data_IF_251091193944
#
_entry.id   IF_251091193944
#
_cell.length_a   1.000
_cell.length_b   1.000
_cell.length_c   1.000
_cell.angle_alpha   90.00
_cell.angle_beta   90.00
_cell.angle_gamma   90.00
#
_symmetry.space_group_name_H-M   'P 1'
#
loop_
_entity.id
_entity.type
_entity.pdbx_description
1 polymer ?
#
# COMPACT_ATOMS: atom_id res chain seq x y z
N UNK A 1 -5.03 -17.61 22.66
CA UNK A 1 -3.93 -18.18 22.14
C UNK A 1 -3.62 -19.60 22.14
N UNK A 2 -3.39 -20.03 20.87
CA UNK A 2 -2.70 -20.96 21.19
C UNK A 2 -3.04 -21.37 19.09
N UNK A 3 -1.14 -20.68 18.86
CA UNK A 3 -0.66 -20.70 17.17
C UNK A 3 -0.28 -22.34 17.07
N UNK A 4 -0.60 -23.25 16.34
CA UNK A 4 -0.33 -24.19 15.32
C UNK A 4 0.10 -24.40 14.28
N UNK A 5 1.51 -24.37 14.25
CA UNK A 5 2.16 -23.76 13.08
C UNK A 5 2.37 -25.37 11.89
N UNK A 6 1.70 -25.42 11.10
CA UNK A 6 2.25 -26.79 10.33
C UNK A 6 3.91 -27.33 9.98
N UNK A 7 3.38 -28.80 10.65
CA UNK A 7 5.22 -29.24 10.39
C UNK A 7 5.56 -29.93 9.22
N UNK A 8 6.72 -29.28 8.63
CA UNK A 8 7.08 -29.57 7.24
C UNK A 8 8.02 -30.54 7.05
N UNK A 9 7.59 -31.88 7.59
CA UNK A 9 8.57 -33.15 7.28
C UNK A 9 9.51 -33.34 6.47
N UNK A 10 10.81 -33.09 6.37
CA UNK A 10 11.74 -33.51 5.68
C UNK A 10 11.75 -34.80 4.71
N UNK A 11 10.95 -35.38 3.28
CA UNK A 11 10.95 -36.18 2.48
C UNK A 11 12.57 -36.55 2.38
N UNK A 12 13.37 -37.22 3.35
CA UNK A 12 14.83 -37.23 2.32
C UNK A 12 15.44 -38.47 2.81
N UNK A 13 14.57 -39.91 3.04
CA UNK A 13 15.28 -41.29 3.30
C UNK A 13 14.70 -42.48 2.26
N UNK A 14 14.06 -42.15 1.16
CA UNK A 14 14.07 -43.42 0.21
C UNK A 14 14.73 -42.86 -0.81
N UNK A 15 15.68 -41.87 -1.23
CA UNK A 15 16.86 -42.40 -2.27
C UNK A 15 18.12 -42.68 -1.91
N UNK A 16 18.32 -42.41 -0.62
CA UNK A 16 19.70 -42.80 -0.47
C UNK A 16 19.58 -44.56 -0.04
N UNK A 17 18.99 -45.14 0.38
CA UNK A 17 18.58 -46.65 0.69
C UNK A 17 18.67 -47.42 -0.91
N UNK A 18 17.98 -46.61 -1.48
CA UNK A 18 17.84 -47.05 -3.01
C UNK A 18 19.51 -46.72 -4.02
N UNK A 19 19.67 -45.92 -3.76
CA UNK A 19 21.23 -45.76 -4.44
C UNK A 19 22.37 -46.59 -3.54
N UNK A 20 22.12 -46.64 -2.68
CA UNK A 20 23.40 -47.21 -1.86
C UNK A 20 22.49 -49.26 -1.97
N UNK A 21 21.91 -49.66 -2.35
CA UNK A 21 21.73 -50.99 -2.77
C UNK A 21 22.00 -50.93 -4.02
N UNK A 22 22.32 -50.05 -4.67
CA UNK A 22 22.58 -50.27 -6.18
C UNK A 22 24.44 -50.32 -6.27
N UNK A 23 24.45 -49.32 -5.31
CA UNK A 23 26.51 -49.44 -4.96
C UNK A 23 27.06 -50.57 -4.28
N UNK A 24 26.02 -51.49 -3.13
CA UNK A 24 26.34 -52.76 -2.87
C UNK A 24 26.33 -53.60 -4.13
N UNK A 25 25.41 -53.62 -4.94
CA UNK A 25 25.32 -54.59 -6.17
C UNK A 25 26.79 -54.22 -6.88
N UNK A 26 26.65 -52.93 -7.36
CA UNK A 26 28.21 -52.32 -8.25
C UNK A 26 29.76 -53.08 -7.48
N UNK A 27 29.25 -53.40 -6.45
CA UNK A 27 30.91 -53.53 -5.28
C UNK A 27 30.64 -55.25 -5.47
N UNK A 28 29.81 -55.86 -5.36
CA UNK A 28 29.65 -57.67 -5.74
C UNK A 28 30.13 -57.95 -7.24
N UNK A 29 30.00 -57.10 -8.43
CA UNK A 29 30.49 -57.49 -9.78
C UNK A 29 31.73 -57.02 -9.76
N UNK A 30 32.61 -57.95 -9.00
CA UNK A 30 33.77 -58.15 -9.40
C UNK A 30 33.95 -59.54 -10.57
N UNK A 31 34.08 -59.29 -11.84
CA UNK A 31 34.06 -60.51 -12.74
C UNK A 31 34.62 -60.03 -14.19
N UNK A 32 34.83 -58.80 -14.36
CA UNK A 32 35.30 -58.44 -15.89
C UNK A 32 36.25 -59.61 -16.30
N UNK A 33 36.23 -60.96 -16.46
CA UNK A 33 36.42 -61.41 -17.56
C UNK A 33 37.16 -60.81 -18.99
N UNK A 34 38.26 -60.14 -18.27
CA UNK A 34 39.36 -59.99 -19.83
C UNK A 34 39.68 -61.14 -20.71
N UNK A 35 38.24 -61.77 -21.27
CA UNK A 35 38.99 -62.42 -22.41
C UNK A 35 39.82 -62.13 -23.44
N UNK A 36 41.14 -62.81 -22.67
CA UNK A 36 42.35 -62.73 -23.71
C UNK A 36 41.67 -63.07 -25.38
N UNK A 37 41.56 -62.54 -26.05
CA UNK A 37 41.44 -62.95 -27.61
C UNK A 37 42.54 -63.05 -28.20
N UNK A 38 43.73 -64.31 -27.78
CA UNK A 38 45.14 -64.53 -28.26
C UNK A 38 45.16 -65.72 -27.94
N UNK A 39 44.37 -66.44 -27.73
CA UNK A 39 44.27 -68.20 -27.78
C UNK A 39 42.44 -68.75 -28.48
N UNK A 40 43.75 -69.18 -29.92
CA UNK A 40 42.59 -69.46 -31.23
C UNK A 40 42.59 -71.00 -30.92
N UNK A 41 41.48 -71.36 -30.17
CA UNK A 41 41.08 -73.01 -29.97
C UNK A 41 39.42 -73.54 -29.48
N UNK A 42 38.83 -72.02 -29.23
CA UNK A 42 37.34 -72.75 -28.58
C UNK A 42 36.52 -71.57 -29.04
N UNK A 43 36.64 -70.85 -29.86
CA UNK A 43 35.22 -70.20 -30.66
C UNK A 43 34.51 -70.87 -31.68
N UNK A 44 34.04 -71.81 -31.84
CA UNK A 44 33.43 -72.40 -32.95
C UNK A 44 32.03 -71.22 -32.91
N UNK A 45 32.46 -69.76 -33.28
CA UNK A 45 31.09 -69.00 -33.77
C UNK A 45 30.64 -69.52 -35.23
N UNK A 46 28.94 -70.29 -35.22
CA UNK A 46 28.73 -70.61 -36.39
C UNK A 46 28.66 -68.98 -37.45
N UNK A 47 29.81 -68.88 -37.66
CA UNK A 47 30.00 -67.96 -38.78
C UNK A 47 30.19 -68.55 -39.73
N UNK A 48 28.73 -68.76 -40.40
CA UNK A 48 29.15 -69.10 -41.94
C UNK A 48 29.34 -67.65 -42.70
N UNK A 49 30.86 -67.71 -42.90
CA UNK A 49 30.75 -67.20 -44.39
C UNK A 49 30.32 -67.61 -45.28
N UNK A 50 29.69 -66.58 -46.05
CA UNK A 50 28.75 -66.58 -47.36
C UNK A 50 30.00 -67.13 -48.17
N UNK A 51 30.54 -68.85 -47.93
CA UNK A 51 31.35 -69.51 -49.12
C UNK A 51 31.07 -68.83 -50.53
N UNK A 52 31.60 -68.24 -51.01
CA UNK A 52 31.87 -68.09 -52.49
C UNK A 52 31.30 -69.04 -53.34
N UNK A 53 30.17 -69.14 -53.13
CA UNK A 53 29.70 -70.27 -54.29
C UNK A 53 28.96 -69.11 -55.26
N UNK A 54 29.61 -69.20 -56.19
CA UNK A 54 29.46 -68.64 -57.63
C UNK A 54 27.31 -69.29 -57.67
N UNK A 55 26.70 -69.33 -56.71
CA UNK A 55 25.29 -69.18 -56.81
C UNK A 55 24.82 -68.41 -57.60
N UNK A 56 24.17 -69.21 -59.19
CA UNK A 56 23.52 -68.65 -60.07
C UNK A 56 22.51 -67.54 -59.68
N UNK A 57 23.13 -66.70 -59.11
CA UNK A 57 21.81 -65.62 -59.08
C UNK A 57 20.63 -65.64 -59.72
N UNK A 58 19.43 -66.21 -59.04
CA UNK A 58 18.03 -66.39 -59.79
C UNK A 58 17.28 -64.98 -60.38
N UNK A 59 17.90 -65.24 -61.85
CA UNK A 59 18.02 -63.71 -62.03
C UNK A 59 16.77 -64.10 -62.74
N UNK A 60 15.48 -63.08 -61.90
CA UNK A 60 14.01 -62.83 -62.64
C UNK A 60 14.46 -61.65 -63.29
N UNK A 61 13.99 -61.72 -64.67
CA UNK A 61 14.10 -60.72 -65.87
C UNK A 61 15.44 -59.74 -65.95
N UNK A 62 16.33 -60.79 -65.97
CA UNK A 62 17.97 -59.88 -65.67
C UNK A 62 18.36 -59.43 -64.95
N UNK A 63 17.86 -59.03 -63.78
CA UNK A 63 18.17 -58.67 -62.57
C UNK A 63 18.57 -59.46 -61.23
N UNK A 64 19.77 -58.84 -60.31
CA UNK A 64 20.23 -59.27 -59.53
C UNK A 64 19.35 -59.00 -58.61
N UNK A 65 19.30 -60.05 -57.17
CA UNK A 65 18.67 -59.85 -56.15
C UNK A 65 18.74 -58.30 -55.22
N UNK A 66 19.59 -57.85 -55.63
CA UNK A 66 20.71 -56.46 -55.30
C UNK A 66 19.27 -55.50 -56.00
N UNK A 67 19.41 -55.78 -57.43
CA UNK A 67 18.28 -55.32 -58.27
C UNK A 67 16.97 -55.39 -57.84
N UNK A 68 16.42 -56.43 -57.58
CA UNK A 68 15.14 -56.50 -56.93
C UNK A 68 15.12 -55.78 -55.58
N UNK A 69 16.02 -55.35 -54.65
CA UNK A 69 16.11 -55.05 -53.05
C UNK A 69 15.54 -53.13 -53.85
N UNK A 70 16.40 -52.71 -54.71
CA UNK A 70 16.28 -51.66 -55.45
C UNK A 70 15.10 -51.23 -55.95
N UNK A 71 14.26 -52.07 -56.06
CA UNK A 71 13.21 -52.08 -57.13
C UNK A 71 11.87 -51.87 -55.63
N UNK A 72 12.54 -52.96 -54.98
CA UNK A 72 11.36 -53.25 -53.56
C UNK A 72 11.51 -51.75 -52.75
N UNK A 73 13.23 -50.93 -52.49
CA UNK A 73 13.12 -49.55 -51.82
C UNK A 73 12.65 -48.63 -52.67
N UNK A 74 12.61 -48.28 -54.39
CA UNK A 74 11.86 -47.77 -54.70
C UNK A 74 10.41 -47.80 -54.42
N UNK A 75 9.83 -48.67 -54.81
CA UNK A 75 7.89 -48.70 -54.20
C UNK A 75 8.16 -48.16 -52.99
N UNK A 76 8.85 -48.64 -52.18
CA UNK A 76 8.76 -48.22 -50.73
C UNK A 76 8.72 -46.86 -50.56
N UNK A 77 9.66 -46.23 -51.28
CA UNK A 77 9.72 -44.58 -51.46
C UNK A 77 8.77 -44.09 -52.26
N UNK A 78 8.45 -44.11 -53.65
CA UNK A 78 7.56 -43.99 -54.09
C UNK A 78 5.91 -43.82 -52.91
N UNK A 79 5.63 -44.81 -52.23
CA UNK A 79 4.72 -45.26 -51.77
C UNK A 79 4.33 -44.49 -50.49
N UNK A 80 5.99 -43.85 -49.89
CA UNK A 80 5.97 -42.98 -48.43
C UNK A 80 5.78 -41.40 -49.41
N UNK A 81 6.04 -41.39 -50.86
CA UNK A 81 5.68 -40.13 -51.24
C UNK A 81 3.99 -40.13 -51.35
N UNK A 82 3.52 -41.32 -52.01
CA UNK A 82 1.90 -40.86 -52.01
C UNK A 82 0.99 -41.28 -50.27
N UNK A 83 1.73 -41.33 -49.72
CA UNK A 83 1.08 -41.30 -48.45
C UNK A 83 1.57 -40.00 -47.68
N UNK A 84 2.84 -39.06 -48.06
CA UNK A 84 2.20 -37.37 -48.22
C UNK A 84 3.72 -38.06 -46.57
N UNK A 85 4.39 -38.49 -46.01
CA UNK A 85 5.16 -38.35 -45.11
C UNK A 85 5.77 -37.07 -44.87
N UNK A 86 6.59 -37.25 -46.06
CA UNK A 86 7.29 -35.73 -45.91
C UNK A 86 6.70 -34.47 -45.86
N UNK A 87 5.17 -34.03 -46.12
CA UNK A 87 4.81 -33.13 -45.85
C UNK A 87 3.82 -33.20 -44.37
N UNK A 88 3.70 -34.30 -43.97
CA UNK A 88 3.48 -34.37 -42.89
C UNK A 88 4.42 -33.92 -41.92
N UNK A 89 6.00 -34.12 -41.63
CA UNK A 89 6.89 -33.62 -40.95
C UNK A 89 6.73 -32.18 -41.37
N UNK A 90 6.74 -31.73 -42.28
CA UNK A 90 6.58 -30.32 -42.81
C UNK A 90 5.63 -29.32 -41.96
N UNK A 91 4.56 -30.19 -42.23
CA UNK A 91 3.32 -30.07 -41.24
C UNK A 91 3.47 -29.53 -39.76
N UNK A 92 4.12 -30.40 -39.32
CA UNK A 92 4.43 -30.90 -38.03
C UNK A 92 5.05 -30.13 -37.26
N UNK A 93 6.70 -29.24 -38.24
CA UNK A 93 7.42 -28.08 -37.84
C UNK A 93 6.71 -26.84 -37.72
N UNK A 94 5.96 -26.70 -38.92
CA UNK A 94 5.00 -25.81 -39.20
C UNK A 94 4.64 -25.07 -38.00
N UNK A 95 3.67 -26.20 -37.18
CA UNK A 95 2.82 -25.90 -36.50
C UNK A 95 3.74 -25.97 -35.09
N UNK A 96 4.74 -26.65 -34.81
CA UNK A 96 5.69 -26.00 -33.82
C UNK A 96 6.58 -24.52 -33.81
N UNK A 97 6.65 -23.88 -34.92
CA UNK A 97 6.64 -22.87 -35.09
C UNK A 97 5.92 -21.97 -35.16
N UNK A 98 5.09 -22.43 -35.54
CA UNK A 98 3.32 -21.31 -35.59
C UNK A 98 3.08 -21.18 -33.30
N UNK A 99 3.47 -22.35 -32.85
CA UNK A 99 3.30 -22.72 -31.25
C UNK A 99 3.86 -21.34 -30.72
N UNK A 100 5.29 -21.47 -31.38
CA UNK A 100 6.65 -20.56 -30.52
C UNK A 100 6.36 -19.33 -30.86
N UNK A 101 6.05 -18.89 -32.43
CA UNK A 101 5.31 -17.86 -32.50
C UNK A 101 4.54 -17.31 -31.94
N UNK A 102 3.18 -17.67 -31.71
CA UNK A 102 2.22 -17.51 -30.82
C UNK A 102 2.54 -17.24 -29.23
N UNK A 103 3.85 -17.81 -28.72
CA UNK A 103 4.06 -17.58 -27.26
C UNK A 103 4.69 -16.39 -27.22
N UNK A 104 5.37 -16.38 -28.09
CA UNK A 104 6.67 -15.52 -28.50
C UNK A 104 6.06 -14.11 -28.33
N UNK A 105 4.97 -14.30 -28.93
CA UNK A 105 3.73 -13.14 -29.27
C UNK A 105 2.76 -12.72 -28.02
N UNK A 106 2.43 -13.61 -27.40
CA UNK A 106 2.10 -13.42 -25.99
C UNK A 106 3.11 -12.80 -25.03
N UNK A 107 4.25 -13.35 -25.12
CA UNK A 107 5.51 -13.01 -23.75
C UNK A 107 5.58 -11.85 -24.16
N UNK A 108 5.35 -11.19 -25.23
CA UNK A 108 6.12 -9.59 -26.07
C UNK A 108 4.64 -8.87 -25.53
N UNK A 109 3.45 -9.58 -25.78
CA UNK A 109 2.20 -8.43 -25.21
C UNK A 109 2.50 -8.44 -24.18
N UNK A 110 2.58 -9.30 -22.87
CA UNK A 110 2.88 -9.46 -21.46
C UNK A 110 3.96 -8.70 -21.06
N UNK A 111 5.05 -8.53 -21.55
CA UNK A 111 5.85 -7.40 -21.40
C UNK A 111 5.40 -6.11 -21.35
N UNK A 112 4.74 -5.93 -22.59
CA UNK A 112 4.32 -4.57 -23.14
C UNK A 112 3.59 -3.75 -21.99
N UNK A 113 2.44 -4.92 -21.77
CA UNK A 113 1.21 -4.71 -20.48
C UNK A 113 1.96 -4.54 -19.02
N UNK A 114 2.99 -5.25 -18.58
CA UNK A 114 3.70 -4.83 -17.52
C UNK A 114 4.65 -4.27 -17.47
N UNK A 115 5.11 -3.40 -18.76
CA UNK A 115 5.58 -1.63 -18.62
C UNK A 115 4.90 -0.35 -18.36
N UNK A 116 3.57 -1.12 -19.59
CA UNK A 116 2.78 -0.16 -19.26
C UNK A 116 1.94 0.11 -18.13
N UNK A 117 1.78 -0.77 -17.32
CA UNK A 117 1.50 -1.24 -16.05
C UNK A 117 2.35 -0.21 -15.20
N UNK A 118 3.38 -0.71 -15.03
CA UNK A 118 4.95 -0.14 -14.23
C UNK A 118 5.07 1.50 -14.35
N UNK A 119 5.00 2.17 -15.45
CA UNK A 119 4.57 3.42 -15.99
C UNK A 119 3.23 3.82 -15.64
N UNK A 120 2.36 3.75 -15.93
CA UNK A 120 1.15 3.80 -14.71
C UNK A 120 1.25 3.75 -13.32
N UNK A 121 1.66 3.18 -12.48
CA UNK A 121 1.97 3.16 -11.50
C UNK A 121 2.80 3.62 -10.87
N UNK A 122 4.02 4.26 -11.51
CA UNK A 122 5.10 4.94 -11.45
C UNK A 122 4.13 6.92 -11.40
N UNK A 123 3.52 6.68 -12.39
CA UNK A 123 2.91 8.34 -12.91
C UNK A 123 1.64 8.29 -11.83
N UNK A 124 0.88 7.30 -11.39
CA UNK A 124 0.14 7.47 -10.10
C UNK A 124 0.42 7.78 -8.27
N UNK A 125 1.98 6.85 -8.42
CA UNK A 125 2.81 7.12 -7.33
C UNK A 125 3.49 8.97 -7.35
N UNK A 126 3.57 8.94 -8.07
CA UNK A 126 4.24 10.52 -8.01
C UNK A 126 2.82 11.83 -8.02
N UNK A 127 1.77 11.25 -8.41
CA UNK A 127 0.53 12.06 -8.58
C UNK A 127 0.15 12.39 -7.36
N UNK A 128 0.41 10.76 -6.45
CA UNK A 128 -0.33 10.93 -5.13
C UNK A 128 0.77 11.30 -4.35
N UNK A 129 2.12 11.65 -4.60
CA UNK A 129 3.05 12.27 -3.65
C UNK A 129 2.78 13.60 -3.94
N UNK A 130 2.32 14.41 -4.84
CA UNK A 130 2.43 15.55 -5.10
C UNK A 130 0.89 16.29 -4.65
N UNK A 131 0.02 15.33 -4.57
CA UNK A 131 -1.25 15.63 -3.89
C UNK A 131 -1.17 15.45 -2.63
N UNK A 132 -0.51 14.83 -1.99
CA UNK A 132 -0.33 14.62 -0.70
C UNK A 132 0.73 16.14 -0.20
N UNK A 133 1.97 16.55 -0.85
CA UNK A 133 2.52 17.53 -0.53
C UNK A 133 1.75 18.67 -0.66
N UNK A 134 0.54 18.97 -1.70
CA UNK A 134 -0.20 19.97 -1.86
C UNK A 134 -1.32 20.10 -0.36
N UNK A 135 -1.98 18.79 -0.51
CA UNK A 135 -2.50 18.91 1.02
C UNK A 135 -1.90 19.15 2.13
N UNK A 136 -0.49 19.10 2.55
CA UNK A 136 0.32 19.40 3.89
C UNK A 136 0.09 20.79 3.78
N UNK A 137 0.67 21.48 2.31
CA UNK A 137 0.44 22.80 2.28
C UNK A 137 -0.71 23.62 2.46
N UNK A 138 -1.73 22.85 1.82
CA UNK A 138 -2.91 23.93 2.46
C UNK A 138 -3.58 23.20 3.82
N UNK A 139 -3.48 22.51 4.24
CA UNK A 139 -3.49 21.83 5.92
C UNK A 139 -2.51 23.25 6.99
N UNK A 140 -1.07 23.45 6.41
CA UNK A 140 0.00 24.15 6.94
C UNK A 140 -0.81 25.81 6.80
N UNK A 141 -1.16 26.19 5.42
CA UNK A 141 -1.52 27.31 5.31
C UNK A 141 -3.24 27.96 6.11
N UNK A 142 -4.15 26.39 5.97
CA UNK A 142 -5.38 26.66 6.79
C UNK A 142 -5.15 26.58 8.40
N UNK A 143 -4.31 25.97 9.08
CA UNK A 143 -4.06 26.34 9.94
C UNK A 143 -3.36 27.10 10.71
N UNK A 144 -2.23 28.05 10.12
CA UNK A 144 -2.20 29.65 10.15
C UNK A 144 -2.92 30.42 9.88
N UNK A 145 -4.22 30.28 9.13
CA UNK A 145 -5.61 31.19 9.25
C UNK A 145 -5.70 31.00 10.51
N UNK A 146 -6.58 29.98 11.10
CA UNK A 146 -6.88 29.26 11.86
C UNK A 146 -6.44 30.43 13.31
N UNK A 147 -5.01 29.87 13.36
CA UNK A 147 -4.18 30.96 14.39
C UNK A 147 -4.22 32.08 14.58
N UNK A 148 -4.09 32.80 13.11
CA UNK A 148 -4.14 34.18 13.11
C UNK A 148 -5.81 34.84 13.71
N UNK A 149 -6.50 33.78 13.42
CA UNK A 149 -8.02 34.43 13.63
C UNK A 149 -8.38 34.19 14.80
N UNK A 150 -7.69 33.47 15.62
CA UNK A 150 -7.79 32.73 17.04
C UNK A 150 -7.01 33.80 17.70
N UNK A 151 -6.18 34.33 17.61
CA UNK A 151 -5.47 35.44 18.20
C UNK A 151 -6.13 36.66 17.91
N UNK A 152 -6.47 37.21 16.73
CA UNK A 152 -7.75 38.16 16.33
C UNK A 152 -8.72 38.14 17.10
N UNK A 153 -9.28 37.04 17.43
CA UNK A 153 -10.76 37.01 18.19
C UNK A 153 -10.20 37.14 19.54
N UNK A 154 -9.40 36.57 20.17
CA UNK A 154 -9.20 36.39 21.67
C UNK A 154 -8.46 37.99 22.11
N UNK A 155 -7.69 39.04 21.46
CA UNK A 155 -7.27 40.27 21.34
C UNK A 155 -8.55 41.07 21.51
N UNK A 156 -9.69 40.49 20.60
CA UNK A 156 -11.02 41.51 20.51
C UNK A 156 -11.87 41.36 21.73
N UNK A 157 -11.68 40.26 22.12
CA UNK A 157 -12.34 39.12 23.23
C UNK A 157 -11.85 39.57 25.29
N UNK A 158 -10.49 39.72 24.94
CA UNK A 158 -9.35 40.74 25.80
C UNK A 158 -9.91 41.93 26.06
N UNK A 159 -10.22 42.44 25.14
CA UNK A 159 -10.50 44.19 24.69
C UNK A 159 -11.65 44.68 25.23
N UNK A 160 -12.63 43.61 24.93
CA UNK A 160 -14.42 43.72 25.74
C UNK A 160 -14.27 43.40 26.57
N UNK A 161 -13.59 42.83 27.04
CA UNK A 161 -13.63 42.13 28.34
C UNK A 161 -13.12 43.11 29.47
N UNK A 162 -12.01 44.05 29.03
CA UNK A 162 -10.97 45.18 29.61
C UNK A 162 -12.24 46.49 29.78
N UNK A 163 -12.79 47.16 28.96
CA UNK A 163 -13.62 47.86 28.59
C UNK A 163 -14.91 47.81 29.54
N UNK A 164 -15.33 46.39 29.83
CA UNK A 164 -16.68 45.87 30.49
C UNK A 164 -16.44 45.92 32.24
N UNK A 165 -15.02 45.46 32.71
CA UNK A 165 -14.34 45.90 33.48
C UNK A 165 -14.14 46.96 34.38
N UNK A 166 -13.39 48.19 32.99
CA UNK A 166 -12.85 49.95 33.00
C UNK A 166 -15.05 50.40 33.86
N UNK A 167 -16.06 50.20 32.43
CA UNK A 167 -17.55 50.42 32.82
C UNK A 167 -17.69 50.31 34.50
N UNK A 168 -17.77 49.06 34.66
CA UNK A 168 -18.57 48.24 35.90
C UNK A 168 -17.71 49.04 37.14
N UNK A 169 -15.90 49.75 36.98
CA UNK A 169 -15.05 50.23 37.87
C UNK A 169 -15.91 51.76 37.83
N UNK A 170 -15.71 52.50 36.57
CA UNK A 170 -16.09 53.62 37.55
C UNK A 170 -17.69 54.14 37.59
N UNK A 171 -18.83 52.76 36.91
CA UNK A 171 -20.22 52.75 37.63
C UNK A 171 -20.03 52.63 39.01
N UNK A 172 -19.23 51.48 39.74
CA UNK A 172 -18.88 51.71 41.11
C UNK A 172 -18.25 52.79 41.95
N UNK A 173 -17.08 53.07 41.42
CA UNK A 173 -16.97 54.85 41.88
C UNK A 173 -18.02 55.48 41.97
N UNK A 174 -18.44 56.41 40.93
CA UNK A 174 -19.96 56.97 40.82
C UNK A 174 -21.23 56.20 42.16
N UNK A 175 -21.63 55.26 41.88
CA UNK A 175 -21.77 54.80 43.24
C UNK A 175 -21.21 55.30 44.70
N UNK A 176 -20.03 54.38 44.83
CA UNK A 176 -19.67 54.55 45.89
C UNK A 176 -19.51 56.46 46.12
N UNK A 177 -19.42 57.89 45.51
CA UNK A 177 -19.26 58.90 45.69
C UNK A 177 -20.66 59.19 46.16
N UNK A 178 -21.50 58.80 45.19
CA UNK A 178 -23.07 59.25 45.81
C UNK A 178 -23.28 58.64 47.29
N UNK A 179 -22.58 57.43 47.57
CA UNK A 179 -23.20 56.89 48.84
C UNK A 179 -22.37 57.81 49.76
N UNK A 180 -21.45 57.96 50.07
CA UNK A 180 -20.53 58.92 50.82
C UNK A 180 -21.02 60.07 50.95
N UNK A 181 -21.56 60.82 49.69
CA UNK A 181 -22.57 62.04 49.74
C UNK A 181 -23.56 62.00 50.78
N UNK A 182 -24.59 60.54 50.44
CA UNK A 182 -25.40 60.77 51.33
C UNK A 182 -25.35 60.32 52.51
N UNK A 183 -24.31 60.21 52.87
CA UNK A 183 -23.98 59.40 54.59
C UNK A 183 -23.58 60.97 55.01
N UNK A 184 -22.73 61.84 54.49
CA UNK A 184 -22.38 62.89 54.66
C UNK A 184 -23.64 63.98 54.94
N UNK A 185 -24.65 64.00 53.98
CA UNK A 185 -25.61 64.42 53.85
C UNK A 185 -26.40 64.68 55.41
N UNK A 186 -26.58 63.19 55.61
CA UNK A 186 -27.52 62.44 57.06
C UNK A 186 -27.24 62.92 58.13
N UNK A 187 -25.17 62.08 58.06
CA UNK A 187 -24.29 62.91 59.33
C UNK A 187 -25.03 64.28 59.69
N UNK A 188 -24.88 65.05 58.54
CA UNK A 188 -24.72 66.87 58.80
C UNK A 188 -25.97 66.96 59.46
N UNK A 189 -27.24 66.46 58.69
CA UNK A 189 -29.22 66.73 59.09
C UNK A 189 -28.69 66.22 60.67
N UNK A 190 -28.57 65.12 60.82
CA UNK A 190 -28.33 64.29 62.47
C UNK A 190 -27.91 65.56 63.46
N UNK A 191 -26.72 65.56 62.91
CA UNK A 191 -25.90 67.23 63.52
C UNK A 191 -26.30 68.39 63.99
N UNK A 192 -26.82 69.15 62.65
CA UNK A 192 -27.76 70.19 62.78
C UNK A 192 -29.18 69.89 63.88
N UNK A 193 -29.62 68.35 63.47
CA UNK A 193 -31.17 68.66 64.77
C UNK A 193 -30.19 68.34 65.59
N UNK A 194 -29.28 68.19 66.27
CA UNK A 194 -28.95 68.11 67.44
C UNK A 194 -28.66 69.80 68.35
N UNK A 195 -27.89 69.96 67.36
CA UNK A 195 -27.51 71.39 67.47
C UNK A 195 -28.59 72.70 67.89
N UNK A 196 -29.85 72.14 67.07
CA UNK A 196 -31.11 73.05 66.68
C UNK A 196 -31.90 72.57 68.41
N UNK A 197 -32.01 71.58 68.22
CA UNK A 197 -32.88 70.94 69.64
C UNK A 197 -31.99 71.55 71.05
N UNK A 198 -30.14 71.50 71.15
CA UNK A 198 -29.81 72.35 72.05
C UNK A 198 -29.72 73.93 72.47
N UNK A 199 -29.70 74.43 71.18
CA UNK A 199 -30.31 75.98 70.87
C UNK A 199 -31.13 76.51 70.58
N UNK A 200 -32.34 75.94 70.67
CA UNK A 200 -33.66 76.78 70.52
C UNK A 200 -34.40 76.75 71.91
N UNK A 201 -34.53 77.99 72.18
CA UNK A 201 -35.26 78.60 72.80
C UNK A 201 -36.96 79.16 72.69
N UNK A 202 -37.72 79.36 73.41
CA UNK A 202 -38.93 80.33 73.29
C UNK A 202 -38.51 81.41 72.54
N UNK A 203 -37.55 81.88 72.61
CA UNK A 203 -37.66 83.57 71.80
C UNK A 203 -37.27 83.53 70.56
N UNK A 204 -36.45 82.26 70.08
CA UNK A 204 -36.05 82.17 68.91
C UNK A 204 -36.84 81.57 68.27
N UNK A 205 -38.18 80.23 68.97
CA UNK A 205 -38.78 79.81 68.27
C UNK A 205 -40.33 80.71 68.05
N UNK A 206 -40.90 82.31 68.85
CA UNK A 206 -41.53 82.65 68.66
C UNK A 206 -41.30 83.65 67.41
N UNK A 207 -40.12 83.85 67.22
CA UNK A 207 -39.05 84.85 66.15
C UNK A 207 -39.40 83.29 64.76
N UNK A 208 -39.26 82.80 64.72
CA UNK A 208 -39.34 81.87 63.64
C UNK A 208 -40.89 81.61 63.36
N UNK A 209 -41.45 81.66 63.94
CA UNK A 209 -42.88 81.36 63.93
C UNK A 209 -43.64 83.07 63.31
N UNK A 210 -43.42 83.54 63.50
CA UNK A 210 -43.30 85.35 63.40
C UNK A 210 -43.11 85.79 61.54
N UNK A 211 -41.51 85.11 61.40
CA UNK A 211 -41.10 85.11 60.05
C UNK A 211 -41.93 83.93 59.05
N UNK A 212 -42.10 82.98 59.56
CA UNK A 212 -43.21 81.88 58.68
C UNK A 212 -44.08 82.49 58.19
N UNK A 213 -44.99 83.30 59.42
CA UNK A 213 -46.55 83.89 59.21
C UNK A 213 -46.17 85.05 58.21
N UNK A 214 -45.20 85.85 58.14
CA UNK A 214 -44.81 86.77 57.70
C UNK A 214 -44.80 86.62 56.42
N UNK A 215 -43.72 85.32 55.87
CA UNK A 215 -43.73 84.60 54.29
C UNK A 215 -45.05 84.48 53.73
N UNK A 216 -45.78 83.64 54.61
CA UNK A 216 -47.25 83.33 53.66
C UNK A 216 -47.56 84.86 53.54
N UNK A 217 -47.76 85.31 54.04
CA UNK A 217 -48.09 86.95 53.62
C UNK A 217 -47.28 87.56 52.40
N UNK A 218 -46.29 87.53 52.02
CA UNK A 218 -45.68 87.86 50.82
C UNK A 218 -45.90 86.66 49.36
N UNK A 219 -46.98 87.49 48.47
CA UNK A 219 -47.00 86.45 47.38
C UNK A 219 -45.99 86.81 46.65
N UNK A 220 -45.46 85.60 46.11
CA UNK A 220 -44.33 85.95 45.23
C UNK A 220 -44.87 86.99 43.77
#
# INVERSE_FOLDING_TARGET
MAEAAPQNTPAGDAGDAAVAANLADAATAQGLQTQNVRDGSQLTANVSEPAAHHVEEPKALGLNTTGWVGIAALVVLIGMLFVKVPAKIAASLDKQIAGVRAQLDEAKALRAEAERLRGEYEAKAKAAEADAATMRAHAQAEANQIIAKAKHDAEELMARRTKRAEDKIAAAERAAIAEVRALAAETASKAAALVIAETLDADADRAMIDRSIAGLGRPN
#
